data_IF_118035742282
#
_entry.id   IF_118035742282
#
_cell.length_a   1.000
_cell.length_b   1.000
_cell.length_c   1.000
_cell.angle_alpha   90.00
_cell.angle_beta   90.00
_cell.angle_gamma   90.00
#
_symmetry.space_group_name_H-M   'P 1'
#
loop_
_entity.id
_entity.type
_entity.pdbx_description
1 polymer ?
#
# COMPACT_ATOMS: atom_id res chain seq x y z
N UNK A 1 4.99 5.32 -6.69
CA UNK A 1 3.58 5.71 -6.81
C UNK A 1 2.63 6.26 -5.98
N UNK A 2 3.06 5.11 -4.49
CA UNK A 2 1.94 5.07 -3.28
C UNK A 2 1.68 7.07 -2.83
N UNK A 3 3.24 7.59 -2.69
CA UNK A 3 3.29 8.99 -2.30
C UNK A 3 2.56 9.55 -2.97
N UNK A 4 1.55 9.31 -4.24
CA UNK A 4 0.83 10.25 -5.35
C UNK A 4 -0.19 9.79 -4.49
N UNK A 5 -0.69 8.75 -3.84
CA UNK A 5 -2.12 8.96 -3.46
C UNK A 5 -1.99 9.84 -1.85
N UNK A 6 -1.06 9.10 -1.35
CA UNK A 6 -0.56 9.93 -0.12
C UNK A 6 -1.05 11.42 -0.15
N UNK A 7 -0.07 12.02 -1.38
CA UNK A 7 -0.70 13.33 -1.09
C UNK A 7 -1.84 13.63 -1.64
N UNK A 8 -2.97 12.93 -2.49
CA UNK A 8 -3.80 13.03 -2.93
C UNK A 8 -5.35 13.02 -2.12
N UNK A 9 -4.65 12.44 -0.77
CA UNK A 9 -5.94 12.20 -0.07
C UNK A 9 -5.70 12.50 1.79
N UNK A 10 -3.97 12.57 1.81
CA UNK A 10 -3.62 13.02 2.95
C UNK A 10 -2.74 14.66 2.60
N UNK A 11 -3.38 15.82 2.17
CA UNK A 11 -2.68 16.79 2.48
C UNK A 11 -2.12 17.38 3.30
N UNK A 12 -0.62 17.52 3.02
CA UNK A 12 0.66 18.12 4.38
C UNK A 12 0.93 17.05 5.01
N UNK A 13 1.10 15.96 4.46
CA UNK A 13 1.77 14.77 4.47
C UNK A 13 3.02 14.82 4.19
N UNK A 14 4.28 15.05 4.57
CA UNK A 14 5.44 14.51 3.78
C UNK A 14 5.16 13.36 3.03
N UNK A 15 5.90 12.99 1.68
CA UNK A 15 6.12 11.99 1.39
C UNK A 15 6.67 10.57 2.36
N UNK A 16 6.41 9.78 2.50
CA UNK A 16 6.87 8.45 2.69
C UNK A 16 8.21 8.06 2.19
N UNK A 17 9.27 7.58 2.89
CA UNK A 17 9.99 7.08 2.70
C UNK A 17 10.22 5.71 2.80
N UNK A 18 11.32 4.89 1.27
CA UNK A 18 11.96 3.98 2.27
C UNK A 18 13.39 4.01 3.11
N UNK A 19 13.04 3.13 4.00
CA UNK A 19 14.35 2.55 4.93
C UNK A 19 14.97 1.58 4.92
N UNK A 20 15.82 1.43 5.16
CA UNK A 20 16.56 0.35 5.10
C UNK A 20 17.29 0.13 6.35
N UNK A 21 17.14 -0.75 7.52
CA UNK A 21 17.42 -1.72 8.65
C UNK A 21 18.57 -2.52 8.76
N UNK A 22 19.51 -2.72 9.63
CA UNK A 22 20.02 -4.43 9.83
C UNK A 22 18.92 -4.95 10.28
N UNK A 23 18.82 -6.23 9.71
CA UNK A 23 18.26 -7.44 10.46
C UNK A 23 18.48 -7.34 12.06
N UNK A 24 18.05 -7.55 12.95
CA UNK A 24 18.59 -7.98 13.84
C UNK A 24 19.20 -8.99 14.28
N UNK A 25 20.60 -8.97 15.47
CA UNK A 25 21.49 -9.43 15.90
C UNK A 25 20.68 -11.32 16.28
N UNK A 26 20.95 -12.19 15.78
CA UNK A 26 20.59 -13.50 15.95
C UNK A 26 19.23 -13.92 14.98
N UNK A 27 18.57 -12.90 13.86
CA UNK A 27 18.22 -13.60 12.59
C UNK A 27 18.73 -14.22 11.47
N UNK A 28 20.30 -14.44 11.71
CA UNK A 28 21.32 -15.26 10.90
C UNK A 28 19.80 -16.85 11.13
N UNK A 29 18.98 -16.51 10.19
CA UNK A 29 18.18 -17.51 10.08
C UNK A 29 16.43 -16.92 10.11
N UNK A 30 16.84 -15.74 9.93
CA UNK A 30 15.40 -15.53 9.18
C UNK A 30 15.49 -15.27 7.92
N UNK A 31 15.63 -16.21 7.03
CA UNK A 31 15.40 -17.20 5.36
C UNK A 31 14.64 -15.75 4.45
N UNK A 32 14.64 -14.47 5.13
CA UNK A 32 14.12 -13.10 3.83
C UNK A 32 14.90 -12.00 3.74
N UNK A 33 16.39 -11.73 4.45
CA UNK A 33 17.14 -10.44 4.59
C UNK A 33 18.21 -11.19 3.33
N UNK A 34 17.62 -9.46 2.78
CA UNK A 34 18.96 -9.35 1.43
C UNK A 34 20.27 -8.85 1.50
N UNK A 35 21.03 -9.67 2.57
CA UNK A 35 22.63 -9.62 2.81
C UNK A 35 22.38 -9.12 4.67
N UNK A 36 20.91 -9.04 5.26
CA UNK A 36 21.11 -9.05 6.67
C UNK A 36 20.43 -7.69 6.99
N UNK A 37 19.84 -7.23 5.34
CA UNK A 37 19.06 -5.78 5.84
C UNK A 37 17.94 -6.13 5.24
N UNK A 38 16.37 -5.06 5.81
CA UNK A 38 15.96 -4.95 5.73
C UNK A 38 14.90 -4.06 5.16
N UNK A 39 13.49 -3.71 4.44
CA UNK A 39 13.21 -2.66 3.99
C UNK A 39 11.93 -2.53 4.00
N UNK A 40 11.41 -1.21 4.94
CA UNK A 40 10.13 -0.64 5.52
C UNK A 40 9.82 0.73 4.76
N UNK A 41 8.77 0.78 4.83
CA UNK A 41 7.62 2.38 3.92
C UNK A 41 7.96 2.91 5.40
N UNK A 42 8.51 3.57 5.93
CA UNK A 42 8.16 4.97 7.05
C UNK A 42 7.99 6.26 6.09
N UNK A 43 7.19 6.84 7.77
CA UNK A 43 6.70 8.20 7.26
C UNK A 43 8.44 9.07 7.63
N UNK A 44 8.53 10.41 7.02
CA UNK A 44 9.49 11.43 6.62
C UNK A 44 10.49 11.10 8.02
N UNK A 45 9.92 11.39 9.03
CA UNK A 45 10.53 11.21 10.32
C UNK A 45 11.43 9.72 10.42
N UNK A 46 11.57 8.83 9.91
CA UNK A 46 11.92 7.36 9.93
C UNK A 46 10.95 6.42 10.56
N UNK A 47 9.66 6.40 11.24
CA UNK A 47 8.80 5.84 11.84
C UNK A 47 8.49 4.98 10.78
N UNK A 48 8.20 3.61 11.21
CA UNK A 48 7.68 2.33 10.22
C UNK A 48 6.33 2.29 11.16
N UNK A 49 5.54 1.16 10.37
CA UNK A 49 4.60 0.14 11.27
C UNK A 49 4.73 -0.70 10.18
N UNK A 50 4.34 -1.94 10.51
CA UNK A 50 4.07 -3.53 9.54
C UNK A 50 5.25 -3.70 9.16
N UNK A 51 5.30 -4.96 8.11
CA UNK A 51 6.31 -6.32 8.03
C UNK A 51 6.88 -5.13 6.50
N UNK A 52 8.34 -5.94 6.72
CA UNK A 52 9.35 -5.10 5.76
C UNK A 52 8.59 -5.57 4.30
N UNK A 53 9.20 -4.96 3.46
CA UNK A 53 8.77 -4.57 2.17
C UNK A 53 9.18 -5.92 1.26
N UNK A 54 10.14 -6.74 2.01
CA UNK A 54 10.54 -7.98 1.17
C UNK A 54 10.17 -9.28 2.03
N UNK A 55 8.92 -9.63 1.50
CA UNK A 55 8.48 -10.73 1.56
C UNK A 55 9.61 -11.65 1.31
N UNK A 56 10.31 -12.23 2.60
CA UNK A 56 11.23 -13.15 2.60
C UNK A 56 11.13 -14.40 2.07
N UNK A 57 11.97 -15.25 1.43
CA UNK A 57 11.44 -17.05 1.18
C UNK A 57 11.44 -17.68 2.35
N UNK A 58 9.63 -17.39 3.18
CA UNK A 58 9.30 -17.88 4.29
C UNK A 58 9.71 -19.49 3.64
N UNK A 59 10.44 -19.83 4.21
CA UNK A 59 10.77 -21.32 4.37
C UNK A 59 10.64 -21.64 3.03
N UNK A 60 11.81 -23.39 2.81
CA UNK A 60 11.96 -24.42 1.80
C UNK A 60 11.14 -24.62 0.93
N UNK A 61 10.48 -23.96 0.06
CA UNK A 61 8.70 -24.06 -0.54
C UNK A 61 7.90 -22.64 -0.73
N UNK A 62 8.68 -21.64 -0.39
CA UNK A 62 7.99 -20.52 -0.11
C UNK A 62 7.99 -19.71 -1.94
N UNK A 63 6.93 -18.99 -1.94
CA UNK A 63 6.89 -18.69 -3.41
C UNK A 63 8.06 -17.49 -3.58
N UNK A 64 8.90 -17.35 -4.91
CA UNK A 64 9.89 -16.76 -5.15
C UNK A 64 9.73 -15.45 -4.66
N UNK A 65 10.94 -14.88 -3.85
CA UNK A 65 10.59 -13.24 -4.25
C UNK A 65 10.01 -12.33 -5.26
N UNK A 66 8.99 -11.78 -5.11
CA UNK A 66 8.06 -11.16 -5.99
C UNK A 66 8.72 -10.31 -7.29
N UNK A 67 8.99 -11.02 -8.53
CA UNK A 67 9.88 -10.60 -9.22
C UNK A 67 8.69 -10.27 -10.42
N UNK A 68 8.11 -9.44 -10.13
CA UNK A 68 7.39 -8.69 -10.97
C UNK A 68 6.44 -7.37 -10.23
N UNK A 69 6.45 -6.28 -11.06
CA UNK A 69 6.58 -4.96 -10.26
C UNK A 69 5.31 -4.52 -9.70
N UNK A 70 4.37 -5.40 -10.11
CA UNK A 70 2.54 -5.32 -9.67
C UNK A 70 2.41 -6.07 -8.01
N UNK A 71 3.30 -6.93 -7.81
CA UNK A 71 2.93 -7.33 -6.55
C UNK A 71 3.89 -6.86 -5.90
N UNK A 72 5.20 -6.50 -6.05
CA UNK A 72 6.19 -5.24 -5.63
C UNK A 72 5.42 -3.92 -5.12
N UNK A 73 4.57 -3.14 -6.29
CA UNK A 73 3.63 -2.27 -5.74
C UNK A 73 2.79 -2.85 -4.82
N UNK A 74 1.87 -3.37 -4.85
CA UNK A 74 0.96 -4.42 -3.74
C UNK A 74 1.22 -4.08 -2.31
N UNK A 75 2.78 -4.73 -2.42
CA UNK A 75 3.31 -5.05 -1.06
C UNK A 75 4.16 -3.58 -0.50
N UNK A 76 4.50 -2.96 -1.32
CA UNK A 76 5.22 -1.50 -0.64
C UNK A 76 3.29 -0.42 -0.48
N UNK A 77 2.26 -0.79 -1.10
CA UNK A 77 1.07 -0.28 -0.99
C UNK A 77 0.68 -0.68 0.74
N UNK A 78 0.34 -1.75 0.83
CA UNK A 78 0.19 -2.48 1.71
C UNK A 78 1.10 -1.82 3.57
N UNK A 79 2.30 -1.95 3.09
CA UNK A 79 3.38 -1.35 3.94
C UNK A 79 2.88 -0.08 4.32
N UNK A 80 2.96 1.07 3.51
CA UNK A 80 2.43 2.10 3.53
C UNK A 80 0.84 2.37 3.89
N UNK A 81 0.21 1.84 3.99
CA UNK A 81 -0.70 1.66 4.50
C UNK A 81 -1.30 1.91 5.91
N UNK A 82 -0.36 0.14 6.56
CA UNK A 82 0.02 -0.16 7.69
C UNK A 82 0.48 1.11 8.47
N UNK A 83 1.71 1.39 8.15
CA UNK A 83 2.67 2.32 8.48
C UNK A 83 1.86 4.01 8.91
N UNK A 84 0.70 4.05 7.99
CA UNK A 84 -0.28 5.57 8.12
C UNK A 84 -0.96 5.63 8.80
N UNK A 85 -1.57 3.93 9.04
CA UNK A 85 -2.70 3.81 9.58
C UNK A 85 -2.41 4.02 11.46
N UNK A 86 -1.23 3.42 11.35
CA UNK A 86 -0.82 3.23 12.87
C UNK A 86 -0.20 4.20 13.28
N UNK A 87 0.40 4.66 12.76
CA UNK A 87 1.32 6.42 13.28
C UNK A 87 0.33 6.96 13.59
N UNK A 88 -0.47 7.40 12.37
CA UNK A 88 -1.33 8.58 12.16
C UNK A 88 -2.89 8.13 12.89
N UNK A 89 -3.17 7.30 13.58
CA UNK A 89 -4.33 6.85 14.01
C UNK A 89 -5.53 7.03 13.39
N UNK A 90 -5.27 6.87 11.87
CA UNK A 90 -6.91 6.94 11.06
C UNK A 90 -6.79 6.32 9.97
N UNK A 91 -7.84 5.86 9.24
CA UNK A 91 -8.44 5.25 8.39
C UNK A 91 -7.57 5.70 7.05
N UNK A 92 -6.90 4.57 6.52
CA UNK A 92 -6.19 5.24 4.83
C UNK A 92 -6.10 3.94 4.04
N UNK A 93 -6.03 4.29 3.06
CA UNK A 93 -7.17 5.01 1.58
C UNK A 93 -8.46 4.96 2.30
N UNK A 94 -9.37 6.11 2.06
CA UNK A 94 -10.98 6.00 2.11
C UNK A 94 -11.50 5.72 1.21
N UNK A 95 -12.93 5.36 0.62
CA UNK A 95 -13.57 4.89 -0.18
C UNK A 95 -14.57 5.64 -0.23
N UNK A 96 -14.67 6.49 -0.99
CA UNK A 96 -15.41 8.10 -1.76
C UNK A 96 -16.64 7.60 -1.35
N UNK A 97 -16.76 6.84 -2.28
CA UNK A 97 -18.72 5.91 -2.03
C UNK A 97 -19.07 5.59 -0.76
N UNK A 98 -18.43 4.63 -0.14
CA UNK A 98 -18.65 3.70 0.87
C UNK A 98 -18.28 4.15 2.02
N UNK A 99 -17.36 5.45 2.42
CA UNK A 99 -16.62 6.17 3.32
C UNK A 99 -15.92 5.02 4.13
N UNK A 100 -15.81 3.77 3.67
CA UNK A 100 -14.58 2.60 4.48
C UNK A 100 -13.65 2.72 4.11
N UNK A 101 -12.52 2.35 4.62
CA UNK A 101 -11.12 1.69 4.25
C UNK A 101 -11.12 0.65 3.15
N UNK A 102 -9.90 1.63 2.23
CA UNK A 102 -9.47 0.42 0.92
C UNK A 102 -8.03 -0.48 1.82
N UNK A 103 -7.81 -1.72 0.37
CA UNK A 103 -7.01 -2.35 0.82
C UNK A 103 -6.45 -2.41 -0.54
N UNK A 104 -5.18 -2.77 -0.79
CA UNK A 104 -4.50 -3.05 -2.06
C UNK A 104 -4.81 -4.53 -2.73
N UNK A 105 -5.29 -4.67 -3.51
CA UNK A 105 -5.59 -5.90 -4.15
C UNK A 105 -4.95 -6.09 -5.66
N UNK A 106 -5.03 -6.86 -6.71
CA UNK A 106 -4.93 -7.30 -7.80
C UNK A 106 -6.36 -6.65 -8.85
N UNK A 107 -6.55 -5.90 -9.69
CA UNK A 107 -8.05 -5.66 -10.20
C UNK A 107 -8.46 -6.92 -10.77
N UNK A 108 -10.15 -6.57 -10.78
CA UNK A 108 -10.86 -7.70 -11.32
C UNK A 108 -10.87 -8.72 -11.03
N UNK A 109 -10.22 -9.00 -9.40
CA UNK A 109 -10.64 -10.19 -8.34
C UNK A 109 -12.08 -10.51 -7.46
N UNK A 110 -12.54 -11.37 -7.52
CA UNK A 110 -13.94 -11.58 -6.49
C UNK A 110 -14.07 -11.29 -5.38
N UNK A 111 -15.03 -10.40 -4.98
CA UNK A 111 -15.55 -9.93 -3.54
C UNK A 111 -15.07 -10.60 -2.29
N UNK A 112 -15.07 -11.76 -2.47
CA UNK A 112 -14.39 -12.56 -1.22
C UNK A 112 -13.01 -12.83 -1.42
N UNK A 113 -12.14 -12.32 -2.30
CA UNK A 113 -11.12 -12.35 -2.32
C UNK A 113 -10.35 -12.33 -0.64
N UNK A 114 -9.34 -13.16 -0.62
CA UNK A 114 -8.16 -13.06 0.78
C UNK A 114 -6.67 -12.55 0.52
N UNK A 115 -6.07 -12.12 0.90
CA UNK A 115 -4.83 -12.07 0.65
C UNK A 115 -3.87 -13.38 0.17
N UNK A 116 -2.80 -13.38 -0.25
CA UNK A 116 -2.39 -14.27 -0.78
C UNK A 116 -3.28 -15.39 -1.91
N UNK A 117 -4.68 -14.59 -2.47
CA UNK A 117 -4.73 -15.31 -3.27
C UNK A 117 -4.29 -14.76 -4.74
N UNK A 118 -3.45 -15.71 -5.53
CA UNK A 118 -2.67 -15.68 -7.21
C UNK A 118 -3.50 -15.82 -7.99
N UNK A 119 -4.80 -15.77 -7.92
CA UNK A 119 -4.95 -16.05 -9.14
C UNK A 119 -5.63 -14.74 -9.85
N UNK A 120 -5.61 -14.05 -9.43
CA UNK A 120 -5.69 -11.95 -10.61
C UNK A 120 -4.71 -11.70 -11.22
N UNK A 121 -4.69 -11.73 -12.42
CA UNK A 121 -3.37 -11.24 -13.26
C UNK A 121 -3.25 -9.07 -13.36
N UNK A 122 -4.34 -8.23 -12.45
CA UNK A 122 -4.99 -7.10 -12.98
C UNK A 122 -3.86 -6.22 -11.99
N UNK A 123 -3.44 -5.20 -12.45
CA UNK A 123 -2.48 -4.16 -11.94
C UNK A 123 -3.20 -3.80 -10.56
N UNK A 124 -2.62 -3.78 -9.76
CA UNK A 124 -3.14 -3.48 -8.32
C UNK A 124 -3.80 -1.90 -8.03
N UNK A 125 -5.10 -2.39 -7.06
CA UNK A 125 -5.94 -1.05 -7.27
C UNK A 125 -6.29 -0.61 -6.04
N UNK A 126 -6.41 0.38 -5.39
CA UNK A 126 -7.21 0.43 -4.20
C UNK A 126 -9.05 -0.11 -4.02
N UNK A 127 -8.86 -1.19 -3.23
CA UNK A 127 -10.62 -1.73 -3.59
C UNK A 127 -11.24 -1.53 -1.68
N UNK A 128 -12.55 -1.43 -2.38
CA UNK A 128 -13.20 -1.44 -1.09
C UNK A 128 -14.38 -2.68 -0.94
N UNK A 129 -14.00 -3.52 0.20
CA UNK A 129 -15.69 -4.37 0.41
C UNK A 129 -16.94 -4.40 -0.07
N UNK A 130 -17.31 -3.22 -0.11
CA UNK A 130 -18.37 -2.29 -0.71
C UNK A 130 -19.47 -1.91 0.77
N UNK A 131 -20.47 -1.72 0.94
CA UNK A 131 -21.47 -1.24 2.20
C UNK A 131 -22.08 -2.32 2.12
N UNK A 132 -22.70 -2.77 3.19
CA UNK A 132 -24.26 -3.43 3.73
C UNK A 132 -25.07 -3.71 2.43
N UNK A 133 -25.48 -2.58 1.45
CA UNK A 133 -26.22 -2.48 0.34
C UNK A 133 -25.78 -2.07 -1.16
N UNK A 134 -24.41 -2.56 -1.22
CA UNK A 134 -23.80 -2.19 -2.37
C UNK A 134 -22.72 -3.33 -2.83
N UNK A 135 -22.70 -3.40 -3.78
CA UNK A 135 -21.39 -4.45 -4.08
C UNK A 135 -19.83 -3.70 -3.77
N UNK A 136 -18.99 -4.89 -4.34
CA UNK A 136 -17.62 -4.36 -3.76
C UNK A 136 -16.81 -3.67 -4.54
N UNK A 137 -15.65 -2.74 -4.76
CA UNK A 137 -15.51 -1.46 -5.96
C UNK A 137 -14.27 -1.08 -5.71
N UNK A 138 -13.40 -1.59 -6.93
CA UNK A 138 -11.94 -1.41 -7.59
C UNK A 138 -11.93 0.50 -7.71
N UNK A 139 -11.89 0.92 -6.23
CA UNK A 139 -11.84 2.54 -6.39
C UNK A 139 -10.88 3.26 -7.83
N UNK A 140 -9.24 3.34 -8.12
CA UNK A 140 -8.20 3.18 -8.85
C UNK A 140 -7.48 2.39 -8.41
N UNK A 141 -6.53 2.52 -9.76
CA UNK A 141 -5.05 1.73 -9.59
C UNK A 141 -4.41 2.32 -8.79
N UNK A 142 -3.26 1.91 -8.14
CA UNK A 142 -2.51 2.31 -7.26
C UNK A 142 -1.40 3.76 -7.64
N UNK A 143 -1.63 4.86 -7.14
CA UNK A 143 -0.74 5.84 -7.78
C UNK A 143 -2.09 6.94 -8.60
N UNK A 144 -3.15 6.29 -8.83
CA UNK A 144 -4.12 7.24 -9.80
C UNK A 144 -5.12 7.68 -8.53
N UNK A 145 -5.20 7.71 -7.23
CA UNK A 145 -6.28 7.58 -6.41
C UNK A 145 -6.72 9.32 -6.13
N UNK A 146 -5.93 10.24 -7.17
CA UNK A 146 -6.52 11.44 -7.59
C UNK A 146 -7.30 11.62 -8.38
N UNK A 147 -7.67 10.58 -8.61
CA UNK A 147 -9.17 10.55 -9.72
C UNK A 147 -9.93 10.29 -9.63
N UNK A 148 -10.30 9.52 -8.17
CA UNK A 148 -11.52 9.61 -7.30
C UNK A 148 -12.03 10.99 -6.85
N UNK A 149 -11.13 12.04 -6.76
CA UNK A 149 -11.23 13.07 -5.70
C UNK A 149 -12.23 13.67 -6.70
N UNK A 150 -13.05 14.34 -6.22
CA UNK A 150 -14.27 15.53 -6.82
C UNK A 150 -13.48 16.84 -7.40
N UNK A 151 -14.14 17.28 -8.48
CA UNK A 151 -13.90 18.47 -9.35
C UNK A 151 -13.16 19.52 -8.22
N UNK A 152 -13.89 20.10 -6.82
CA UNK A 152 -12.95 20.77 -6.08
C UNK A 152 -11.58 20.64 -5.87
N UNK A 153 -11.45 19.38 -5.46
CA UNK A 153 -10.43 18.86 -4.83
C UNK A 153 -9.21 18.52 -5.58
N UNK A 154 -9.60 17.90 -6.75
CA UNK A 154 -8.51 18.13 -7.81
C UNK A 154 -7.81 19.03 -8.56
N UNK A 155 -8.89 20.70 -8.06
CA UNK A 155 -8.36 21.43 -8.58
C UNK A 155 -7.65 22.28 -7.84
N UNK A 156 -7.41 21.87 -6.25
CA UNK A 156 -6.52 22.28 -5.11
C UNK A 156 -5.36 21.57 -5.34
N UNK A 157 -5.57 20.31 -5.98
CA UNK A 157 -4.16 19.59 -5.86
C UNK A 157 -3.47 20.05 -6.89
N UNK A 158 -3.81 20.46 -7.74
CA UNK A 158 -3.37 20.88 -9.13
C UNK A 158 -2.63 21.86 -8.85
N UNK A 159 -3.23 23.05 -8.30
CA UNK A 159 -2.77 24.22 -7.81
C UNK A 159 -1.49 24.19 -6.34
N UNK A 160 -1.75 23.31 -5.78
CA UNK A 160 -0.65 23.06 -4.96
C UNK A 160 0.90 22.51 -5.59
N UNK A 161 0.21 22.33 -6.88
CA UNK A 161 1.77 21.23 -7.31
C UNK A 161 2.52 22.20 -8.42
N UNK A 162 2.11 23.29 -8.38
CA UNK A 162 2.64 24.28 -9.30
C UNK A 162 3.29 25.45 -8.98
N UNK A 163 3.42 25.20 -7.05
CA UNK A 163 3.99 26.36 -6.33
C UNK A 163 5.07 25.11 -5.46
#
# INVERSE_FOLDING_TARGET
MVNRDVRATLPGQEPLILMVTPAPDGAAGSTGSYGGQEVYVAMADGRSHGNPVHAGDLEEGAPPEPGDAATVLSVVAEAAQETIMELLWQVWPLCREHGIGMHPRPAGTSEDWCPGETAAAGPPVWWCRGGRTGGCHDASPIGELADTLRGKERRALRRGRRR
#
